data_IF_935342709842
#
_entry.id   IF_935342709842
#
_cell.length_a   1.000
_cell.length_b   1.000
_cell.length_c   1.000
_cell.angle_alpha   90.00
_cell.angle_beta   90.00
_cell.angle_gamma   90.00
#
_symmetry.space_group_name_H-M   'P 1'
#
loop_
_entity.id
_entity.type
_entity.pdbx_description
1 polymer ?
#
# COMPACT_ATOMS: atom_id res chain seq x y z
N UNK A 1 17.76 12.74 15.96
CA UNK A 1 16.64 12.30 16.77
C UNK A 1 16.20 13.33 17.26
N UNK A 2 16.44 14.69 17.18
CA UNK A 2 15.78 15.81 18.11
C UNK A 2 14.75 16.89 17.27
N UNK A 3 14.39 16.48 15.96
CA UNK A 3 13.37 17.23 15.06
C UNK A 3 12.18 16.70 14.76
N UNK A 4 12.04 15.58 15.42
CA UNK A 4 10.28 14.97 15.14
C UNK A 4 9.93 15.55 16.25
N UNK A 5 8.95 17.00 16.49
CA UNK A 5 8.24 17.47 16.69
C UNK A 5 6.79 16.42 17.21
N UNK A 6 7.19 15.90 18.48
CA UNK A 6 5.85 15.05 19.03
C UNK A 6 5.84 13.86 18.61
N UNK A 7 6.97 12.88 17.82
CA UNK A 7 7.20 11.53 18.27
C UNK A 7 6.37 10.32 19.63
N UNK A 8 5.50 10.73 20.04
CA UNK A 8 4.67 9.96 21.02
C UNK A 8 4.54 8.77 20.64
N UNK A 9 4.74 7.51 21.44
CA UNK A 9 4.75 5.96 21.51
C UNK A 9 3.29 5.56 21.47
N UNK A 10 2.68 6.70 21.60
CA UNK A 10 0.80 6.34 21.72
C UNK A 10 0.43 7.56 21.06
N UNK A 11 -0.58 7.56 20.22
CA UNK A 11 -1.57 8.31 19.59
C UNK A 11 -2.69 9.10 20.39
N UNK A 12 -3.15 9.82 20.51
CA UNK A 12 -4.44 10.31 21.57
C UNK A 12 -5.32 10.36 20.06
N UNK A 13 -6.16 9.22 19.52
CA UNK A 13 -6.70 8.82 19.01
C UNK A 13 -8.03 9.54 19.22
N UNK A 14 -8.84 10.16 20.34
CA UNK A 14 -9.93 10.65 20.45
C UNK A 14 -9.65 12.18 20.06
N UNK A 15 -8.54 12.65 19.78
CA UNK A 15 -8.48 14.11 19.09
C UNK A 15 -8.75 13.94 17.90
N UNK A 16 -8.24 12.58 17.22
CA UNK A 16 -8.47 12.81 15.55
C UNK A 16 -9.60 11.66 15.40
N UNK A 17 -9.95 11.07 15.74
CA UNK A 17 -10.63 9.87 15.22
C UNK A 17 -12.42 9.89 16.41
N UNK A 18 -13.56 9.60 15.82
CA UNK A 18 -14.85 9.66 16.37
C UNK A 18 -15.48 8.35 15.55
N UNK A 19 -16.64 7.68 15.97
CA UNK A 19 -17.44 7.38 15.54
C UNK A 19 -18.10 7.98 14.13
N UNK A 20 -18.26 7.00 13.17
CA UNK A 20 -18.85 7.54 11.73
C UNK A 20 -17.85 8.03 10.78
N UNK A 21 -16.09 8.28 11.47
CA UNK A 21 -15.76 8.55 10.29
C UNK A 21 -15.20 7.52 9.77
N UNK A 22 -14.50 7.92 8.60
CA UNK A 22 -14.09 7.39 7.16
C UNK A 22 -12.17 7.13 7.45
N UNK A 23 -11.71 5.89 7.54
CA UNK A 23 -10.39 6.45 7.27
C UNK A 23 -9.88 5.33 6.04
N UNK A 24 -8.50 6.12 5.72
CA UNK A 24 -7.85 5.62 4.34
C UNK A 24 -6.31 4.81 4.86
N UNK A 25 -5.89 3.72 4.62
CA UNK A 25 -5.30 3.12 5.10
C UNK A 25 -4.00 2.71 3.76
N UNK A 26 -3.06 3.32 4.36
CA UNK A 26 -1.76 2.88 2.94
C UNK A 26 -2.13 1.71 2.53
N UNK A 27 -1.29 1.84 1.58
CA UNK A 27 -1.62 0.28 0.30
C UNK A 27 -0.36 -0.88 0.51
N UNK A 28 -0.13 -1.82 -0.32
CA UNK A 28 0.56 -3.02 -0.43
C UNK A 28 1.49 -3.48 0.83
N UNK A 29 2.76 -3.29 0.49
CA UNK A 29 3.79 -3.29 1.63
C UNK A 29 4.10 -2.11 2.80
N UNK A 30 3.45 -0.84 2.31
CA UNK A 30 3.60 0.38 2.97
C UNK A 30 2.43 0.69 4.05
N UNK A 31 1.98 -0.51 4.52
CA UNK A 31 -0.02 -0.47 4.78
C UNK A 31 1.02 -0.61 6.65
N UNK A 32 0.39 0.44 7.39
CA UNK A 32 0.56 0.71 8.68
C UNK A 32 0.06 0.10 9.53
N UNK A 33 0.92 -1.24 10.13
CA UNK A 33 0.04 -2.04 10.70
C UNK A 33 0.53 -1.97 12.19
N UNK A 34 1.42 -1.83 12.57
CA UNK A 34 1.53 -1.28 14.26
C UNK A 34 0.86 0.00 14.65
N UNK A 35 0.37 1.37 13.55
CA UNK A 35 -0.20 1.78 13.75
C UNK A 35 -1.95 1.52 14.06
N UNK A 36 -2.55 0.57 13.00
CA UNK A 36 -3.50 -0.14 13.22
C UNK A 36 -3.35 -0.91 14.30
N UNK A 37 -2.42 -1.77 14.22
CA UNK A 37 -2.84 -2.70 15.79
C UNK A 37 -3.22 -1.51 17.06
N UNK A 38 -2.25 -0.68 17.00
CA UNK A 38 -2.59 0.35 18.24
C UNK A 38 -3.95 0.88 18.08
N UNK A 39 -4.46 1.47 16.95
CA UNK A 39 -5.61 1.82 16.91
C UNK A 39 -7.02 0.77 17.40
N UNK A 40 -6.65 -0.19 17.10
CA UNK A 40 -7.78 -1.85 17.59
C UNK A 40 -7.38 -2.17 19.04
N UNK A 41 -6.57 -1.95 19.39
CA UNK A 41 -6.23 -2.65 20.80
C UNK A 41 -6.80 -1.41 21.83
N UNK A 42 -6.19 0.03 21.65
CA UNK A 42 -7.06 0.87 22.37
C UNK A 42 -8.65 1.22 22.30
N UNK A 43 -9.19 1.48 20.88
CA UNK A 43 -10.27 2.17 20.67
C UNK A 43 -11.34 1.58 19.76
N UNK A 44 -10.98 0.18 19.57
CA UNK A 44 -12.18 -0.61 19.04
C UNK A 44 -13.36 -1.50 19.70
N UNK A 45 -12.99 -1.09 21.18
CA UNK A 45 -14.29 -1.02 21.92
C UNK A 45 -15.18 0.02 21.80
N UNK A 46 -14.26 1.27 21.85
CA UNK A 46 -14.93 3.00 21.83
C UNK A 46 -15.32 2.99 20.81
N UNK A 47 -15.10 3.08 19.91
CA UNK A 47 -15.82 3.19 18.52
C UNK A 47 -16.55 2.54 18.02
N UNK A 48 -17.48 2.78 16.89
CA UNK A 48 -18.30 2.22 15.81
C UNK A 48 -18.19 2.86 14.43
N UNK A 49 -19.02 1.87 13.89
CA UNK A 49 -19.14 2.39 12.29
C UNK A 49 -17.79 3.64 11.62
N UNK A 50 -17.23 3.01 11.62
CA UNK A 50 -15.24 3.55 11.30
C UNK A 50 -15.60 2.70 9.76
N UNK A 51 -15.37 3.41 8.94
CA UNK A 51 -15.79 3.06 7.38
C UNK A 51 -14.17 2.92 6.77
N UNK A 52 -13.35 1.66 6.98
CA UNK A 52 -11.97 1.82 6.85
C UNK A 52 -11.94 1.71 4.77
N UNK A 53 -11.27 2.71 4.32
CA UNK A 53 -11.11 2.50 2.56
C UNK A 53 -9.61 2.14 2.81
N UNK A 54 -9.32 0.83 1.64
CA UNK A 54 -8.21 0.87 1.09
C UNK A 54 -8.28 0.37 -0.41
N UNK A 55 -7.34 0.08 -0.96
CA UNK A 55 -6.66 -0.47 -2.60
C UNK A 55 -6.38 -2.21 -2.02
N UNK A 56 -4.97 -2.31 -1.57
CA UNK A 56 -4.64 -3.21 -1.52
C UNK A 56 -3.81 -2.95 -0.62
N UNK A 57 -3.86 -4.22 0.79
CA UNK A 57 -3.69 -4.38 1.95
C UNK A 57 -2.25 -5.54 1.89
N UNK A 58 -1.25 -6.07 2.65
CA UNK A 58 -0.70 -6.74 2.74
C UNK A 58 -0.34 -7.56 4.48
N UNK A 59 -0.22 -8.02 5.10
CA UNK A 59 -0.31 -8.78 6.19
C UNK A 59 -1.34 -9.02 6.46
N UNK A 60 -2.13 -9.53 8.20
CA UNK A 60 -3.17 -10.12 8.81
C UNK A 60 -4.51 -8.94 8.63
N UNK A 61 -4.37 -7.78 8.58
CA UNK A 61 -5.25 -7.11 8.05
C UNK A 61 -6.69 -7.21 9.33
N UNK A 62 -6.16 -6.81 10.71
CA UNK A 62 -6.41 -7.51 11.98
C UNK A 62 -7.73 -6.71 11.73
N UNK A 63 -8.16 -5.35 11.02
CA UNK A 63 -9.67 -4.88 11.05
C UNK A 63 -10.63 -5.10 10.28
N UNK A 64 -9.74 -6.00 9.08
CA UNK A 64 -11.13 -6.72 8.09
C UNK A 64 -11.46 -8.07 8.95
N UNK A 65 -11.37 -8.75 10.67
CA UNK A 65 -11.35 -9.80 10.82
C UNK A 65 -13.35 -9.72 11.48
N UNK A 66 -13.75 -10.44 11.80
CA UNK A 66 -15.57 -10.65 11.87
C UNK A 66 -15.18 -9.86 12.80
N UNK A 67 -14.51 -10.65 14.01
CA UNK A 67 -14.41 -10.00 15.07
C UNK A 67 -14.71 -8.54 15.79
N UNK A 68 -13.94 -7.57 14.58
CA UNK A 68 -14.34 -6.00 14.53
C UNK A 68 -15.48 -5.76 14.03
N UNK A 69 -16.58 -6.41 12.79
CA UNK A 69 -17.16 -5.99 12.15
C UNK A 69 -18.41 -4.90 12.44
N UNK A 70 -18.45 -4.66 13.86
CA UNK A 70 -19.39 -3.72 14.70
C UNK A 70 -18.57 -2.35 14.77
N UNK A 71 -17.09 -2.67 14.92
CA UNK A 71 -16.33 -1.27 14.65
C UNK A 71 -16.15 -0.50 13.46
N UNK A 72 -15.37 -1.53 12.73
CA UNK A 72 -15.00 -1.97 11.15
C UNK A 72 -15.82 -2.08 10.10
N UNK A 73 -16.34 -1.12 9.44
CA UNK A 73 -17.05 -1.55 8.15
C UNK A 73 -15.78 -1.26 7.05
N UNK A 74 -15.23 -2.43 6.14
CA UNK A 74 -14.21 -2.56 5.30
C UNK A 74 -14.87 -1.60 3.84
N UNK A 75 -14.34 -1.06 3.34
CA UNK A 75 -14.72 -0.68 1.85
C UNK A 75 -13.77 -0.94 0.84
N UNK A 76 -13.32 -2.24 0.39
CA UNK A 76 -12.11 -2.34 -0.71
C UNK A 76 -12.50 -1.38 -2.04
N UNK A 77 -11.54 -0.35 -2.63
CA UNK A 77 -11.34 -0.34 -3.50
C UNK A 77 -10.57 -1.22 -4.39
N UNK A 78 -10.04 -2.50 -4.18
CA UNK A 78 -9.71 -3.70 -4.92
C UNK A 78 -9.44 -4.45 -3.41
N UNK A 79 -10.27 -5.73 -4.22
CA UNK A 79 -10.39 -7.23 -3.62
C UNK A 79 -8.97 -8.07 -3.65
N UNK A 80 -8.66 -7.78 -2.77
CA UNK A 80 -7.02 -8.69 -2.30
C UNK A 80 -7.55 -9.70 -1.57
N UNK A 81 -6.62 -10.96 -1.31
CA UNK A 81 -6.82 -11.91 -0.56
C UNK A 81 -7.51 -12.08 0.75
N UNK A 82 -6.83 -10.94 1.45
CA UNK A 82 -7.23 -10.46 2.59
C UNK A 82 -8.66 -10.27 2.83
N UNK A 83 -9.41 -9.49 2.07
CA UNK A 83 -10.64 -8.76 2.08
C UNK A 83 -11.65 -9.37 1.46
N UNK A 84 -11.03 -10.82 0.28
CA UNK A 84 -12.00 -11.03 -0.54
C UNK A 84 -12.96 -12.23 0.48
N UNK A 85 -12.84 -12.59 1.62
CA UNK A 85 -13.76 -13.98 2.68
C UNK A 85 -14.97 -12.41 3.14
N UNK A 86 -14.51 -11.34 3.47
CA UNK A 86 -14.81 -10.47 4.53
C UNK A 86 -16.40 -10.27 3.30
N UNK A 87 -15.92 -9.37 1.90
CA UNK A 87 -17.22 -9.15 0.89
C UNK A 87 -17.94 -10.03 0.53
N UNK A 88 -17.40 -11.43 0.45
CA UNK A 88 -18.08 -12.13 0.37
C UNK A 88 -19.06 -13.30 1.50
N UNK A 89 -18.51 -12.60 2.39
CA UNK A 89 -19.68 -13.06 3.58
C UNK A 89 -20.77 -11.82 3.90
N UNK A 90 -20.34 -10.88 3.45
CA UNK A 90 -21.28 -9.44 3.29
C UNK A 90 -21.10 -8.63 4.60
N UNK A 91 -20.03 -8.96 5.36
CA UNK A 91 -19.61 -8.04 6.24
C UNK A 91 -18.57 -6.91 5.68
N UNK A 92 -18.52 -6.52 4.68
CA UNK A 92 -17.46 -5.59 3.74
C UNK A 92 -18.16 -5.17 2.77
N UNK A 93 -17.73 -3.88 2.12
CA UNK A 93 -18.15 -3.12 1.04
C UNK A 93 -17.46 -3.20 -0.17
N UNK A 94 -17.41 -3.36 -1.21
CA UNK A 94 -16.84 -3.14 -2.43
C UNK A 94 -17.05 -1.93 -3.40
N UNK A 95 -16.02 -0.95 -3.55
CA UNK A 95 -16.24 -0.01 -4.55
C UNK A 95 -16.21 -0.08 -5.92
N UNK A 96 -16.44 -0.55 -6.65
CA UNK A 96 -15.48 -0.38 -8.47
C UNK A 96 -15.17 0.67 -9.09
N UNK A 97 -14.26 0.75 -9.02
CA UNK A 97 -13.38 1.91 -9.98
C UNK A 97 -12.30 1.67 -10.34
N UNK A 98 -11.85 2.49 -11.62
CA UNK A 98 -10.63 2.56 -12.13
C UNK A 98 -9.83 3.24 -10.96
N UNK A 99 -8.35 2.30 -11.06
CA UNK A 99 -7.20 2.67 -10.00
C UNK A 99 -7.07 4.43 -10.38
N UNK A 100 -7.10 4.86 -11.83
CA UNK A 100 -6.47 6.57 -11.91
C UNK A 100 -7.74 7.06 -11.74
N UNK A 101 -9.17 6.57 -11.31
CA UNK A 101 -9.79 7.85 -10.79
C UNK A 101 -10.28 7.81 -9.27
N UNK A 102 -9.61 7.10 -8.14
CA UNK A 102 -9.41 7.19 -6.68
C UNK A 102 -9.36 8.55 -6.29
N UNK A 103 -8.16 8.86 -6.40
CA UNK A 103 -7.54 10.51 -6.46
C UNK A 103 -8.80 11.18 -6.79
N UNK A 104 -9.40 11.41 -7.39
CA UNK A 104 -10.96 12.21 -7.60
C UNK A 104 -11.57 12.31 -6.82
N UNK A 105 -11.87 10.91 -6.56
CA UNK A 105 -13.15 10.38 -5.64
C UNK A 105 -12.68 10.83 -4.32
N UNK A 106 -11.51 11.01 -3.90
CA UNK A 106 -11.21 11.67 -2.63
C UNK A 106 -11.14 13.42 -2.58
N UNK A 107 -10.61 13.79 -3.77
CA UNK A 107 -10.19 15.15 -3.93
C UNK A 107 -12.03 15.97 -4.24
N UNK A 108 -12.84 15.60 -4.80
CA UNK A 108 -14.18 15.78 -5.59
C UNK A 108 -15.19 15.68 -3.96
N UNK A 109 -14.81 14.71 -2.95
CA UNK A 109 -15.26 14.73 -1.47
C UNK A 109 -16.61 14.01 -2.00
N UNK A 110 -16.05 12.77 -3.37
CA UNK A 110 -17.25 11.82 -3.23
C UNK A 110 -17.26 10.69 -2.44
N UNK A 111 -15.80 10.53 -2.48
CA UNK A 111 -15.14 9.53 -1.13
C UNK A 111 -14.42 10.17 -0.08
N UNK A 112 -15.20 11.34 0.73
CA UNK A 112 -14.33 12.49 1.76
C UNK A 112 -14.05 11.39 3.16
N UNK A 113 -12.58 11.53 2.88
CA UNK A 113 -11.40 10.90 3.87
C UNK A 113 -11.43 11.76 4.93
N UNK A 114 -11.79 11.47 6.39
CA UNK A 114 -11.52 11.91 7.28
C UNK A 114 -9.93 12.18 8.01
N UNK A 115 -9.61 10.81 8.02
CA UNK A 115 -8.09 10.26 8.62
C UNK A 115 -7.32 9.16 7.55
N UNK A 116 -6.80 10.11 6.96
CA UNK A 116 -5.22 8.98 6.44
C UNK A 116 -4.55 8.21 6.97
N UNK A 117 -3.87 7.14 7.44
CA UNK A 117 -2.88 6.39 8.18
C UNK A 117 -2.00 5.83 6.93
N UNK A 118 -0.91 6.84 7.07
CA UNK A 118 -0.15 6.13 6.01
C UNK A 118 1.78 5.58 6.79
N UNK A 119 2.24 4.98 5.94
CA UNK A 119 3.50 4.58 6.51
C UNK A 119 4.46 5.14 5.57
N UNK A 120 5.56 5.61 6.47
CA UNK A 120 6.68 6.60 5.29
C UNK A 120 8.04 6.69 6.34
N UNK A 121 8.89 6.87 5.56
CA UNK A 121 10.26 6.19 6.00
C UNK A 121 10.81 7.49 7.03
N UNK A 122 11.93 7.22 7.97
CA UNK A 122 12.60 8.42 8.38
C UNK A 122 12.45 9.74 7.47
N UNK A 123 11.97 10.74 8.55
CA UNK A 123 12.77 12.45 7.59
C UNK A 123 14.01 12.60 7.13
N UNK A 124 14.28 12.75 6.07
CA UNK A 124 15.78 13.63 5.69
C UNK A 124 15.87 14.78 6.75
N UNK A 125 17.22 15.74 6.43
CA UNK A 125 17.59 16.84 7.59
C UNK A 125 16.24 18.29 6.56
N UNK A 126 15.89 17.37 5.68
CA UNK A 126 14.93 18.98 5.44
C UNK A 126 13.15 18.57 6.09
N UNK A 127 13.33 17.53 6.40
CA UNK A 127 11.95 17.12 6.97
C UNK A 127 11.02 16.35 6.13
N UNK A 128 11.32 15.86 5.11
CA UNK A 128 10.82 15.16 4.04
C UNK A 128 10.98 13.38 4.26
N UNK A 129 9.77 12.88 4.86
CA UNK A 129 9.83 11.39 4.57
C UNK A 129 9.24 10.92 3.03
N UNK A 130 9.34 9.88 2.95
CA UNK A 130 9.44 8.95 1.49
C UNK A 130 8.42 7.78 1.76
N UNK A 131 7.10 8.04 1.05
CA UNK A 131 5.77 6.70 0.72
C UNK A 131 6.19 5.63 0.32
N UNK A 132 8.16 5.28 0.61
CA UNK A 132 8.65 4.46 -0.08
C UNK A 132 7.95 3.36 -0.92
N UNK A 133 8.09 1.78 -0.71
CA UNK A 133 7.38 0.70 -1.28
C UNK A 133 6.14 0.84 -2.18
N UNK A 134 5.20 1.77 -1.71
CA UNK A 134 3.94 2.12 -2.13
C UNK A 134 3.24 4.15 -1.95
N UNK A 135 3.53 4.14 -3.46
CA UNK A 135 2.87 5.39 -3.59
C UNK A 135 1.52 5.66 -4.09
N UNK A 136 0.76 4.85 -5.15
CA UNK A 136 -0.13 4.98 -5.52
C UNK A 136 -1.35 6.13 -5.31
N UNK A 137 -2.38 6.18 -4.55
CA UNK A 137 -2.80 7.39 -4.26
C UNK A 137 -2.93 7.70 -2.84
N UNK A 138 -1.54 7.26 -1.82
CA UNK A 138 -1.87 7.55 -0.57
C UNK A 138 -1.73 9.36 -0.82
N UNK A 139 -0.65 10.03 -1.54
CA UNK A 139 -0.86 11.15 -1.69
C UNK A 139 -2.26 11.75 -1.77
N UNK A 140 -3.04 11.53 -2.57
CA UNK A 140 -4.59 12.11 -2.76
C UNK A 140 -5.01 11.81 -1.57
N UNK A 141 -5.14 10.68 -0.91
CA UNK A 141 -5.48 10.39 0.36
C UNK A 141 -5.57 11.63 1.66
N UNK A 142 -3.99 11.29 1.67
CA UNK A 142 -3.13 12.06 2.86
C UNK A 142 -3.81 13.61 2.42
N UNK A 143 -3.46 14.16 0.93
CA UNK A 143 -4.18 15.63 0.48
C UNK A 143 -5.11 16.10 0.91
N UNK A 144 -6.35 14.99 0.98
CA UNK A 144 -7.64 14.97 1.13
C UNK A 144 -8.31 15.10 2.22
N UNK A 145 -7.74 14.22 2.98
CA UNK A 145 -8.00 14.00 4.73
C UNK A 145 -7.79 15.12 5.70
N UNK A 146 -8.94 15.04 6.73
CA UNK A 146 -9.00 15.94 7.24
C UNK A 146 -7.74 15.96 8.46
N UNK A 147 -7.24 14.54 8.88
CA UNK A 147 -6.00 14.39 9.19
C UNK A 147 -5.15 13.21 9.19
N UNK A 148 -3.73 13.69 8.89
CA UNK A 148 -2.66 12.71 8.88
C UNK A 148 -2.02 12.01 9.69
N UNK A 149 -2.04 10.84 9.90
CA UNK A 149 -1.25 9.92 10.81
C UNK A 149 -0.19 9.37 9.89
N UNK A 150 1.30 9.29 10.52
CA UNK A 150 2.27 8.27 10.01
C UNK A 150 2.51 7.60 11.36
N UNK A 151 2.71 6.31 10.55
CA UNK A 151 3.60 5.63 11.21
C UNK A 151 5.57 5.95 10.49
N UNK A 152 6.19 6.30 11.21
CA UNK A 152 7.72 6.25 10.77
C UNK A 152 8.57 4.74 10.76
N UNK A 153 8.46 4.48 9.54
CA UNK A 153 9.36 3.12 9.93
C UNK A 153 10.66 2.55 9.19
N UNK A 154 12.01 2.71 9.85
CA UNK A 154 13.33 2.60 9.74
C UNK A 154 13.96 1.57 8.62
N UNK A 155 12.24 0.96 8.37
CA UNK A 155 12.75 -0.31 7.27
C UNK A 155 12.46 0.48 6.30
N UNK A 156 11.41 1.30 5.61
CA UNK A 156 10.91 2.03 4.75
C UNK A 156 11.53 2.54 3.88
N UNK A 157 12.26 1.74 2.85
CA UNK A 157 13.08 2.78 1.98
C UNK A 157 12.75 4.09 1.41
N UNK A 158 13.90 5.12 1.40
CA UNK A 158 13.88 6.16 0.99
C UNK A 158 13.71 6.32 -0.68
N UNK A 159 12.61 6.28 -1.33
CA UNK A 159 12.43 5.56 -2.60
C UNK A 159 12.08 7.63 -3.22
N UNK A 160 13.01 7.60 -4.31
CA UNK A 160 12.90 9.09 -5.26
C UNK A 160 11.65 9.44 -5.90
N UNK A 161 11.61 10.51 -6.40
CA UNK A 161 10.27 10.81 -7.32
C UNK A 161 9.33 11.53 -6.61
N UNK A 162 7.91 11.10 -7.20
CA UNK A 162 6.68 11.63 -6.58
C UNK A 162 6.14 10.85 -4.88
N UNK A 163 7.26 10.86 -4.32
CA UNK A 163 7.33 9.74 -3.13
C UNK A 163 7.09 10.67 -1.92
N UNK A 164 7.25 12.21 -2.29
CA UNK A 164 7.70 12.88 -0.87
C UNK A 164 6.51 13.20 -0.31
N UNK A 165 6.64 13.35 1.19
CA UNK A 165 5.60 13.75 2.28
C UNK A 165 6.36 14.55 3.20
N UNK A 166 5.91 15.89 3.60
CA UNK A 166 6.70 17.05 4.60
C UNK A 166 6.13 16.79 6.01
N UNK A 167 6.88 16.40 6.93
CA UNK A 167 6.51 16.62 8.50
C UNK A 167 5.50 17.73 8.50
N UNK A 168 5.51 19.08 8.00
CA UNK A 168 4.63 19.80 8.04
C UNK A 168 2.90 19.17 7.48
N UNK A 169 2.95 18.19 6.46
CA UNK A 169 1.59 17.52 6.58
C UNK A 169 1.11 16.51 6.86
N UNK A 170 1.64 16.30 8.27
CA UNK A 170 1.39 15.24 8.83
C UNK A 170 1.06 15.80 9.99
N UNK A 171 -0.25 15.42 10.81
CA UNK A 171 -1.04 15.70 12.48
C UNK A 171 -0.36 15.00 12.90
N UNK A 172 0.13 13.83 13.25
CA UNK A 172 0.99 13.07 14.36
C UNK A 172 1.63 12.06 13.43
N UNK A 173 2.39 11.68 14.12
CA UNK A 173 3.04 10.95 13.72
C UNK A 173 3.99 9.24 15.52
N UNK A 174 3.73 8.07 14.76
CA UNK A 174 4.03 6.78 15.34
C UNK A 174 5.49 5.81 15.22
N UNK A 175 5.90 6.33 15.85
CA UNK A 175 7.47 5.51 15.68
C UNK A 175 7.43 4.18 15.69
N UNK A 176 7.32 3.05 14.52
CA UNK A 176 7.43 1.55 14.73
C UNK A 176 8.17 1.13 13.66
N UNK A 177 9.56 1.05 13.82
CA UNK A 177 10.21 -0.23 13.42
C UNK A 177 9.55 -1.68 12.82
N UNK A 178 9.40 -1.92 11.85
CA UNK A 178 8.96 -3.10 11.14
C UNK A 178 9.24 -3.39 10.09
N UNK A 179 9.48 -5.15 9.89
CA UNK A 179 9.83 -5.61 8.66
C UNK A 179 8.58 -5.35 7.79
N UNK A 180 8.94 -4.90 6.07
CA UNK A 180 7.81 -4.75 5.60
C UNK A 180 7.41 -5.97 4.90
N UNK A 181 6.23 -6.35 4.72
CA UNK A 181 5.69 -7.21 4.83
C UNK A 181 6.02 -7.99 2.97
N UNK A 182 6.47 -9.16 2.89
CA UNK A 182 7.15 -9.78 1.77
C UNK A 182 5.69 -10.80 1.39
N UNK A 183 5.99 -10.70 -0.39
CA UNK A 183 5.47 -11.81 -0.93
C UNK A 183 6.81 -12.96 -1.20
N UNK A 184 5.83 -13.76 -1.27
CA UNK A 184 6.82 -15.17 -1.42
C UNK A 184 6.47 -15.38 -2.96
N UNK A 185 7.42 -15.93 -4.04
CA UNK A 185 7.67 -16.28 -5.27
C UNK A 185 6.76 -17.06 -5.45
N UNK A 186 5.28 -17.14 -6.25
CA UNK A 186 4.59 -18.22 -6.67
C UNK A 186 5.08 -19.69 -7.31
N UNK A 187 5.05 -20.66 -7.01
CA UNK A 187 5.61 -21.94 -7.64
C UNK A 187 4.93 -21.77 -8.61
N UNK A 188 5.84 -21.96 -9.92
CA UNK A 188 5.34 -22.20 -11.26
C UNK A 188 4.92 -23.37 -11.56
N UNK A 189 4.06 -23.69 -11.93
CA UNK A 189 3.47 -24.66 -12.49
C UNK A 189 3.66 -24.79 -14.44
N UNK A 190 3.76 -25.72 -15.10
CA UNK A 190 4.01 -26.30 -16.22
C UNK A 190 3.29 -25.53 -17.14
N UNK A 191 2.07 -25.26 -17.14
CA UNK A 191 1.29 -24.51 -17.83
C UNK A 191 1.67 -22.65 -18.24
N UNK A 192 1.58 -22.05 -16.81
CA UNK A 192 2.18 -21.05 -16.40
C UNK A 192 3.46 -20.77 -17.15
N UNK A 193 4.37 -21.89 -17.14
CA UNK A 193 5.47 -21.50 -17.55
C UNK A 193 5.62 -21.63 -18.85
N UNK A 194 5.18 -22.40 -19.62
CA UNK A 194 4.73 -22.13 -21.16
C UNK A 194 4.15 -21.15 -21.55
N UNK A 195 2.89 -19.99 -21.03
CA UNK A 195 2.59 -19.38 -21.19
C UNK A 195 3.52 -18.44 -21.34
N UNK A 196 4.20 -18.47 -20.02
CA UNK A 196 5.44 -16.97 -20.37
C UNK A 196 6.42 -17.52 -21.32
N UNK A 197 7.21 -18.60 -21.32
CA UNK A 197 7.96 -18.81 -22.60
C UNK A 197 6.93 -17.97 -23.98
N UNK A 198 5.66 -18.26 -24.47
CA UNK A 198 5.43 -18.15 -25.55
C UNK A 198 5.05 -16.53 -25.68
N UNK A 199 4.99 -16.17 -24.57
CA UNK A 199 4.61 -14.87 -24.37
C UNK A 199 6.16 -14.09 -24.73
N UNK A 200 7.04 -14.09 -24.33
CA UNK A 200 8.63 -13.86 -23.67
C UNK A 200 9.05 -14.56 -26.17
N UNK A 201 8.52 -14.82 -26.60
CA UNK A 201 8.85 -15.31 -27.63
C UNK A 201 8.11 -13.70 -29.06
N UNK A 202 7.24 -13.02 -28.16
CA UNK A 202 6.78 -11.68 -28.75
C UNK A 202 7.13 -10.17 -28.25
N UNK A 203 8.17 -10.49 -27.63
CA UNK A 203 9.02 -9.30 -27.17
C UNK A 203 9.87 -8.92 -27.75
N UNK A 204 10.93 -8.32 -28.21
CA UNK A 204 11.68 -7.98 -29.44
C UNK A 204 12.50 -7.45 -28.08
N UNK A 205 14.06 -7.32 -28.70
CA UNK A 205 14.80 -6.46 -27.67
C UNK A 205 14.94 -4.68 -28.27
N UNK A 206 15.00 -4.15 -26.81
CA UNK A 206 14.95 -2.75 -27.13
C UNK A 206 13.27 -2.67 -26.55
N UNK A 207 12.46 -3.58 -26.74
CA UNK A 207 10.82 -3.11 -26.00
C UNK A 207 10.78 -2.78 -24.65
N UNK A 208 9.62 -1.95 -24.49
CA UNK A 208 9.50 -1.71 -22.90
C UNK A 208 8.34 -1.87 -22.24
N UNK A 209 8.66 -2.76 -20.97
CA UNK A 209 7.46 -3.69 -20.75
C UNK A 209 6.93 -2.60 -19.45
N UNK A 210 5.81 -3.06 -19.50
CA UNK A 210 4.72 -2.54 -18.91
C UNK A 210 4.22 -4.53 -18.12
N UNK A 211 4.37 -4.76 -16.45
CA UNK A 211 4.45 -5.65 -15.67
C UNK A 211 2.81 -5.56 -14.67
N UNK A 212 2.23 -6.20 -14.98
CA UNK A 212 1.60 -6.83 -13.79
C UNK A 212 2.01 -7.86 -12.69
N UNK A 213 1.06 -8.32 -11.84
CA UNK A 213 1.71 -8.79 -10.28
C UNK A 213 0.99 -10.47 -10.75
N UNK A 214 1.67 -11.57 -10.40
CA UNK A 214 0.95 -12.90 -10.67
C UNK A 214 1.57 -13.98 -11.27
N UNK A 215 1.58 -15.12 -11.15
CA UNK A 215 2.14 -16.36 -11.54
C UNK A 215 2.34 -16.52 -13.09
N UNK A 216 1.84 -15.69 -13.82
CA UNK A 216 2.31 -15.08 -15.42
C UNK A 216 2.68 -14.29 -16.03
N UNK A 217 2.93 -12.98 -15.01
CA UNK A 217 3.90 -11.79 -15.46
C UNK A 217 5.09 -12.89 -14.70
N UNK A 218 5.40 -13.14 -13.91
CA UNK A 218 6.57 -13.87 -13.44
C UNK A 218 7.00 -14.79 -14.02
N UNK A 219 6.36 -15.38 -14.75
CA UNK A 219 7.09 -16.49 -15.57
C UNK A 219 6.95 -15.85 -16.81
N UNK A 220 6.86 -14.71 -17.14
CA UNK A 220 7.20 -13.91 -18.48
C UNK A 220 8.20 -13.68 -18.43
N UNK A 221 8.65 -12.85 -17.32
CA UNK A 221 9.89 -12.42 -16.75
C UNK A 221 11.37 -13.64 -16.48
N UNK A 222 10.75 -14.75 -16.12
CA UNK A 222 12.02 -15.74 -15.71
C UNK A 222 12.39 -16.21 -17.43
N UNK A 223 11.33 -15.89 -18.51
CA UNK A 223 11.82 -15.99 -19.45
C UNK A 223 12.51 -14.86 -20.56
N UNK A 224 12.78 -14.01 -20.08
CA UNK A 224 13.42 -12.77 -20.99
C UNK A 224 14.50 -12.93 -20.65
N UNK A 225 15.86 -13.85 -19.92
CA UNK A 225 16.96 -13.94 -19.92
C UNK A 225 17.95 -13.09 -20.95
N UNK A 226 17.60 -13.67 -22.26
CA UNK A 226 18.20 -13.60 -23.64
C UNK A 226 17.79 -12.50 -24.42
N UNK A 227 17.07 -11.10 -23.57
CA UNK A 227 16.57 -10.15 -24.57
C UNK A 227 17.53 -8.83 -23.98
N UNK A 228 17.38 -8.16 -24.94
CA UNK A 228 18.63 -7.05 -24.54
C UNK A 228 17.39 -5.41 -24.58
N UNK A 229 18.62 -4.76 -23.94
CA UNK A 229 17.83 -3.27 -23.66
C UNK A 229 16.48 -3.12 -23.58
N UNK A 230 15.97 -3.76 -22.91
CA UNK A 230 14.83 -3.84 -22.22
C UNK A 230 14.35 -2.55 -21.53
N UNK A 231 13.32 -2.07 -21.97
CA UNK A 231 12.94 -0.69 -21.13
C UNK A 231 11.84 -1.20 -19.70
N UNK A 232 11.40 -0.47 -18.89
CA UNK A 232 10.89 -0.53 -17.80
C UNK A 232 9.78 0.34 -17.72
N UNK A 233 8.37 0.40 -17.94
CA UNK A 233 7.65 1.52 -17.79
C UNK A 233 6.40 0.77 -16.97
N UNK A 234 6.32 0.81 -15.47
CA UNK A 234 5.04 0.14 -14.60
C UNK A 234 5.02 1.08 -13.30
N UNK A 235 3.75 0.45 -12.85
CA UNK A 235 3.38 0.81 -11.67
C UNK A 235 3.77 -0.46 -10.74
N UNK A 236 4.01 -1.26 -10.82
CA UNK A 236 4.11 -2.97 -10.11
C UNK A 236 5.77 -2.83 -10.70
N UNK A 237 6.18 -3.38 -9.30
CA UNK A 237 7.64 -3.42 -9.44
C UNK A 237 8.09 -4.60 -8.52
N UNK A 238 8.78 -5.82 -9.03
CA UNK A 238 8.77 -7.25 -8.66
C UNK A 238 10.38 -7.64 -8.36
N UNK A 239 10.76 -8.67 -7.60
CA UNK A 239 12.31 -9.34 -7.82
C UNK A 239 12.39 -9.55 -9.22
N UNK A 240 11.49 -9.93 -9.65
CA UNK A 240 11.71 -10.73 -10.91
C UNK A 240 12.27 -9.54 -11.87
N UNK A 241 12.00 -8.77 -12.12
CA UNK A 241 11.87 -7.51 -12.68
C UNK A 241 13.23 -6.98 -12.50
N UNK A 242 13.89 -6.30 -11.26
CA UNK A 242 15.20 -6.29 -10.61
C UNK A 242 16.58 -7.74 -11.05
N UNK A 243 15.81 -8.47 -11.07
CA UNK A 243 17.08 -9.88 -11.39
C UNK A 243 17.12 -10.14 -12.69
N UNK A 244 15.71 -9.51 -14.03
CA UNK A 244 16.23 -10.14 -15.82
C UNK A 244 17.31 -8.47 -15.96
N UNK A 245 17.41 -7.28 -15.16
CA UNK A 245 17.93 -6.39 -15.81
C UNK A 245 19.26 -6.47 -15.07
N UNK A 246 19.86 -6.91 -14.00
CA UNK A 246 20.64 -7.37 -13.72
C UNK A 246 21.62 -8.63 -14.15
N UNK A 247 21.23 -8.96 -15.45
CA UNK A 247 22.02 -10.24 -16.36
C UNK A 247 22.52 -9.28 -17.24
N UNK A 248 22.36 -7.97 -17.33
CA UNK A 248 22.70 -7.14 -18.73
C UNK A 248 24.12 -6.84 -18.11
N UNK A 249 25.18 -7.00 -16.77
CA UNK A 249 26.15 -6.33 -16.24
C UNK A 249 27.09 -7.80 -16.59
N UNK A 250 27.41 -8.47 -17.00
CA UNK A 250 28.43 -9.05 -17.22
C UNK A 250 28.88 -9.38 -18.42
#
# INVERSE_FOLDING_TARGET
>A
MDHIKGSQNQIDWKHFLKSGDRIFIGSNAAVPNALMDQLIDEQASALNDIEVVHILTLGENRWAQKQYQDTFTLNALFLGQGTREAVHEGYADYTPCFLSEIPSLFHDKTLPIDVALISVSPPDPHGYCSLGVSVDVVHAAARSARYVIAQINEQMPFTMGDSFIHLNEIDATYVASQPLPELQPAKMDPVTQKIGEYVALLIEDGATLQMGIGKIPDAVLNSLHHHRDLGIHTEMFSCLLYTSDAADEE
#
